data_IF_428058244878
#
_entry.id   IF_428058244878
#
_cell.length_a   1.000
_cell.length_b   1.000
_cell.length_c   1.000
_cell.angle_alpha   90.00
_cell.angle_beta   90.00
_cell.angle_gamma   90.00
#
_symmetry.space_group_name_H-M   'P 1'
#
loop_
_entity.id
_entity.type
_entity.pdbx_description
1 polymer ?
#
# COMPACT_ATOMS: atom_id res chain seq x y z
N UNK A 1 -45.28 26.86 -1.57
CA UNK A 1 -43.95 26.61 -2.84
C UNK A 1 -42.54 26.41 -2.70
N UNK A 2 -42.19 26.75 -1.44
CA UNK A 2 -40.93 26.10 -0.35
C UNK A 2 -40.94 24.32 -1.12
N UNK A 3 -42.02 23.61 -0.36
CA UNK A 3 -42.03 22.28 -0.63
C UNK A 3 -41.81 21.92 -2.10
N UNK A 4 -41.81 22.62 -3.24
CA UNK A 4 -41.77 22.35 -4.66
C UNK A 4 -40.02 23.07 -5.04
N UNK A 5 -39.53 23.79 -4.31
CA UNK A 5 -38.00 23.50 -4.63
C UNK A 5 -37.41 22.81 -3.57
N UNK A 6 -38.04 22.00 -2.57
CA UNK A 6 -37.28 21.51 -1.35
C UNK A 6 -37.44 20.14 -2.29
N UNK A 7 -38.67 19.28 -2.81
CA UNK A 7 -38.52 18.72 -3.96
C UNK A 7 -37.70 18.50 -4.88
N UNK A 8 -37.80 19.90 -5.78
CA UNK A 8 -36.40 19.85 -6.78
C UNK A 8 -35.43 19.76 -6.42
N UNK A 9 -34.69 20.22 -5.21
CA UNK A 9 -33.42 20.18 -4.97
C UNK A 9 -33.03 19.20 -4.59
N UNK A 10 -33.83 17.84 -3.88
CA UNK A 10 -33.68 16.62 -3.48
C UNK A 10 -34.06 15.80 -5.33
N UNK A 11 -34.36 16.15 -6.13
CA UNK A 11 -34.78 15.20 -7.48
C UNK A 11 -33.20 15.37 -7.99
N UNK A 12 -32.69 16.77 -7.91
CA UNK A 12 -31.55 16.73 -8.52
C UNK A 12 -30.67 16.43 -7.98
N UNK A 13 -30.53 16.42 -6.23
CA UNK A 13 -28.80 15.72 -6.06
C UNK A 13 -28.82 14.15 -6.51
N UNK A 14 -30.60 13.70 -6.33
CA UNK A 14 -30.63 11.90 -6.86
C UNK A 14 -30.32 11.79 -7.75
N UNK A 15 -30.80 12.82 -9.11
CA UNK A 15 -29.93 12.51 -10.37
C UNK A 15 -28.13 12.57 -10.64
N UNK A 16 -27.20 13.47 -9.60
CA UNK A 16 -26.02 13.63 -10.31
C UNK A 16 -25.65 12.45 -9.29
N UNK A 17 -26.33 12.02 -8.23
CA UNK A 17 -25.71 10.62 -7.46
C UNK A 17 -25.95 9.54 -8.23
N UNK A 18 -27.31 8.95 -9.33
CA UNK A 18 -27.21 7.94 -10.17
C UNK A 18 -26.22 8.42 -11.36
N UNK A 19 -26.06 9.20 -11.93
CA UNK A 19 -25.38 9.32 -13.03
C UNK A 19 -23.53 9.54 -12.62
N UNK A 20 -23.40 9.65 -11.30
CA UNK A 20 -22.05 9.71 -10.28
C UNK A 20 -22.14 7.90 -10.57
N UNK A 21 -23.00 7.27 -9.96
CA UNK A 21 -22.53 5.86 -10.08
C UNK A 21 -22.59 4.96 -10.81
N UNK A 22 -23.28 5.48 -11.77
CA UNK A 22 -23.45 4.88 -13.20
C UNK A 22 -22.03 4.72 -13.91
N UNK A 23 -21.23 5.79 -13.86
CA UNK A 23 -20.04 6.37 -14.75
C UNK A 23 -19.09 5.55 -13.41
N UNK A 24 -18.88 5.51 -12.28
CA UNK A 24 -18.18 4.53 -11.81
C UNK A 24 -18.22 2.91 -11.79
N UNK A 25 -19.40 2.37 -12.04
CA UNK A 25 -19.53 1.11 -12.57
C UNK A 25 -19.21 0.77 -14.05
N UNK A 26 -19.33 1.58 -14.79
CA UNK A 26 -18.92 1.32 -16.30
C UNK A 26 -17.25 1.56 -16.38
N UNK A 27 -16.65 2.91 -15.56
CA UNK A 27 -15.27 2.47 -15.10
C UNK A 27 -14.79 1.17 -14.63
N UNK A 28 -15.34 0.25 -13.16
CA UNK A 28 -15.05 -0.94 -12.72
C UNK A 28 -15.19 -1.57 -13.66
N UNK A 29 -16.31 -1.80 -14.77
CA UNK A 29 -16.37 -2.67 -15.67
C UNK A 29 -15.13 -2.95 -16.75
N UNK A 30 -14.30 -1.53 -17.58
CA UNK A 30 -13.88 -1.61 -18.17
C UNK A 30 -12.35 -1.82 -17.53
N UNK A 31 -12.17 -1.71 -16.46
CA UNK A 31 -10.85 -1.46 -16.07
C UNK A 31 -10.75 -3.14 -15.59
N UNK A 32 -11.68 -4.00 -14.85
CA UNK A 32 -11.73 -5.65 -14.65
C UNK A 32 -11.21 -6.22 -15.93
N UNK A 33 -12.24 -5.44 -16.97
CA UNK A 33 -12.21 -6.03 -18.69
C UNK A 33 -10.68 -5.96 -19.26
N UNK A 34 -10.18 -4.72 -18.92
CA UNK A 34 -8.73 -4.82 -18.87
C UNK A 34 -7.44 -5.21 -18.07
N UNK A 35 -8.07 -5.85 -16.54
CA UNK A 35 -7.06 -6.28 -15.86
C UNK A 35 -6.85 -7.74 -16.56
N UNK A 36 -8.16 -8.43 -17.09
CA UNK A 36 -8.34 -10.06 -17.40
C UNK A 36 -7.22 -10.10 -18.60
N UNK A 37 -7.72 -8.94 -19.39
CA UNK A 37 -6.85 -8.81 -20.68
C UNK A 37 -4.82 -9.38 -20.30
N UNK A 38 -4.64 -8.47 -19.49
CA UNK A 38 -3.32 -8.45 -18.97
C UNK A 38 -2.68 -9.76 -18.85
N UNK A 39 -3.81 -9.85 -17.34
CA UNK A 39 -3.83 -11.67 -16.87
C UNK A 39 -3.28 -12.53 -17.83
N UNK A 40 -4.37 -12.89 -19.21
CA UNK A 40 -4.30 -13.61 -20.09
C UNK A 40 -2.79 -13.71 -21.03
N UNK A 41 -2.42 -12.20 -21.01
CA UNK A 41 -1.50 -12.34 -21.70
C UNK A 41 0.54 -12.34 -20.78
N UNK A 42 -0.29 -12.58 -19.67
CA UNK A 42 0.98 -12.39 -18.36
C UNK A 42 0.85 -14.55 -18.50
N UNK A 43 -0.23 -14.74 -18.48
CA UNK A 43 -0.25 -16.63 -18.67
C UNK A 43 0.04 -17.19 -19.92
N UNK A 44 -0.21 -16.47 -20.57
CA UNK A 44 0.64 -17.06 -21.80
C UNK A 44 1.95 -16.38 -22.18
N UNK A 45 2.46 -15.50 -21.63
CA UNK A 45 4.19 -15.46 -21.68
C UNK A 45 4.80 -16.00 -20.61
N UNK A 46 3.94 -16.96 -19.68
CA UNK A 46 4.53 -17.50 -18.56
C UNK A 46 4.50 -18.89 -19.40
N UNK A 47 3.49 -19.36 -20.03
CA UNK A 47 3.66 -20.61 -20.74
C UNK A 47 5.22 -20.77 -21.98
N UNK A 48 4.80 -19.32 -22.76
CA UNK A 48 6.01 -19.07 -23.57
C UNK A 48 7.11 -19.36 -22.76
N UNK A 49 7.70 -18.78 -21.58
CA UNK A 49 9.05 -19.18 -20.63
C UNK A 49 8.65 -20.74 -20.54
N UNK A 50 7.93 -21.23 -19.89
CA UNK A 50 7.90 -22.62 -19.30
C UNK A 50 8.37 -23.54 -20.64
N UNK A 51 7.64 -23.20 -21.67
CA UNK A 51 7.86 -24.08 -23.00
C UNK A 51 9.77 -23.71 -23.58
N UNK A 52 10.09 -22.48 -23.55
CA UNK A 52 11.46 -22.33 -23.91
C UNK A 52 12.61 -22.91 -22.72
N UNK A 53 12.10 -23.29 -21.88
CA UNK A 53 13.24 -23.60 -21.05
C UNK A 53 13.23 -24.86 -20.35
N UNK A 54 12.09 -25.91 -21.79
CA UNK A 54 12.19 -27.32 -21.94
C UNK A 54 12.61 -27.87 -23.31
N UNK A 55 13.35 -26.94 -23.48
CA UNK A 55 14.30 -26.97 -25.14
C UNK A 55 15.97 -26.31 -25.02
N UNK A 56 16.25 -26.25 -23.80
CA UNK A 56 17.61 -25.99 -24.10
C UNK A 56 18.08 -24.93 -24.68
N UNK A 57 17.62 -24.08 -25.05
CA UNK A 57 18.14 -23.40 -26.64
C UNK A 57 17.30 -21.81 -25.50
N UNK A 58 17.54 -21.73 -24.22
CA UNK A 58 17.67 -20.33 -24.27
C UNK A 58 18.52 -19.01 -24.67
N UNK A 59 18.44 -18.48 -25.74
CA UNK A 59 19.21 -17.36 -26.19
C UNK A 59 19.04 -15.79 -25.42
N UNK A 60 20.01 -15.55 -25.80
CA UNK A 60 19.85 -13.63 -25.03
C UNK A 60 18.90 -12.89 -25.18
N UNK A 61 18.91 -13.69 -27.08
CA UNK A 61 17.78 -12.33 -27.85
C UNK A 61 16.03 -13.08 -27.25
N UNK A 62 15.78 -14.13 -26.48
CA UNK A 62 14.32 -14.49 -25.72
C UNK A 62 14.31 -13.84 -24.59
N UNK A 63 15.71 -13.84 -23.93
CA UNK A 63 15.76 -13.25 -22.82
C UNK A 63 14.97 -11.53 -22.80
N UNK A 64 16.14 -10.75 -23.67
CA UNK A 64 15.25 -9.45 -24.28
C UNK A 64 14.27 -9.35 -24.76
N UNK A 65 13.81 -10.79 -25.49
CA UNK A 65 11.87 -10.26 -26.10
C UNK A 65 10.89 -10.41 -24.77
N UNK A 66 11.68 -11.30 -23.81
CA UNK A 66 10.76 -11.48 -22.67
C UNK A 66 10.81 -9.94 -22.05
N UNK A 67 11.61 -9.56 -21.21
CA UNK A 67 12.08 -8.23 -21.03
C UNK A 67 11.34 -7.39 -21.59
N UNK A 68 11.43 -7.29 -23.03
CA UNK A 68 10.53 -6.11 -23.56
C UNK A 68 8.85 -6.42 -23.45
N UNK A 69 8.31 -7.47 -23.44
CA UNK A 69 7.07 -7.39 -23.59
C UNK A 69 6.34 -7.77 -22.06
N UNK A 70 7.49 -7.37 -20.93
CA UNK A 70 7.13 -7.61 -19.77
C UNK A 70 7.29 -5.84 -19.25
N UNK A 71 7.77 -4.85 -19.80
CA UNK A 71 7.45 -3.99 -19.57
C UNK A 71 6.59 -2.97 -20.50
N UNK A 72 6.27 -3.50 -21.92
CA UNK A 72 4.81 -3.28 -22.15
C UNK A 72 3.71 -3.65 -21.62
N UNK A 73 3.57 -4.55 -20.97
CA UNK A 73 2.32 -5.11 -19.94
C UNK A 73 2.15 -4.32 -18.89
N UNK A 74 3.50 -3.56 -18.07
CA UNK A 74 3.41 -2.51 -17.13
C UNK A 74 3.27 -1.35 -17.45
N UNK A 75 3.44 -1.23 -18.67
CA UNK A 75 2.91 0.12 -19.39
C UNK A 75 1.52 -0.16 -19.37
N UNK A 76 0.80 -0.66 -20.10
CA UNK A 76 -0.54 -1.19 -19.87
C UNK A 76 -0.96 -1.15 -18.74
N UNK A 77 -0.30 -1.63 -17.18
CA UNK A 77 -1.13 -1.62 -16.14
C UNK A 77 -0.89 -0.31 -15.81
N UNK A 78 -0.39 0.41 -16.03
CA UNK A 78 -0.52 2.10 -15.53
C UNK A 78 -0.92 3.37 -16.43
N UNK A 79 -1.15 2.66 -18.03
CA UNK A 79 -1.77 3.50 -18.35
C UNK A 79 -3.11 3.24 -19.74
N UNK A 80 -3.85 2.66 -19.39
CA UNK A 80 -4.83 2.01 -20.25
C UNK A 80 -5.69 2.85 -21.12
N UNK A 81 -5.13 2.45 -22.41
CA UNK A 81 -5.47 3.32 -23.64
C UNK A 81 -6.60 3.96 -23.43
N UNK A 82 -7.96 2.81 -22.88
CA UNK A 82 -9.17 3.15 -23.37
C UNK A 82 -10.07 3.70 -22.50
N UNK A 83 -9.33 4.35 -21.34
CA UNK A 83 -10.10 5.20 -20.06
C UNK A 83 -9.49 6.34 -19.85
N UNK A 84 -10.87 8.05 -20.58
CA UNK A 84 -9.91 8.83 -20.26
C UNK A 84 -11.71 9.97 -19.21
N UNK A 85 -11.22 10.23 -18.58
CA UNK A 85 -12.14 10.59 -17.87
C UNK A 85 -12.11 12.63 -18.22
N UNK A 86 -13.27 12.66 -18.55
CA UNK A 86 -13.50 14.55 -19.02
C UNK A 86 -14.99 14.74 -18.22
N UNK A 87 -15.06 16.58 -18.17
CA UNK A 87 -15.67 16.96 -17.46
C UNK A 87 -17.15 17.38 -19.14
N UNK A 88 -18.13 17.15 -18.97
CA UNK A 88 -19.25 17.63 -20.37
C UNK A 88 -19.30 19.46 -19.64
N UNK A 89 -19.37 20.40 -20.87
CA UNK A 89 -19.74 21.55 -20.35
C UNK A 89 -20.86 21.95 -20.09
N UNK A 90 -22.21 21.19 -20.82
CA UNK A 90 -23.13 20.85 -20.89
C UNK A 90 -23.94 21.66 -19.48
N UNK A 91 -24.40 22.25 -18.90
CA UNK A 91 -25.58 22.28 -17.40
C UNK A 91 -26.25 21.34 -17.45
N UNK A 92 -26.14 20.49 -16.27
CA UNK A 92 -26.60 19.16 -16.01
C UNK A 92 -27.86 19.40 -15.00
N UNK A 93 -27.88 21.05 -14.59
CA UNK A 93 -28.49 20.90 -13.10
C UNK A 93 -29.44 22.62 -13.75
N UNK A 94 -30.42 22.33 -13.89
CA UNK A 94 -31.57 23.23 -14.69
C UNK A 94 -31.50 24.71 -12.90
N UNK A 95 -30.94 25.67 -13.52
CA UNK A 95 -31.64 26.83 -12.59
C UNK A 95 -32.66 27.22 -12.31
N UNK A 96 -33.29 27.29 -10.84
CA UNK A 96 -34.65 27.48 -10.28
C UNK A 96 -34.54 29.21 -10.52
N UNK A 97 -35.71 29.92 -11.25
CA UNK A 97 -35.87 30.97 -11.16
C UNK A 97 -36.99 31.75 -10.55
N UNK A 98 -37.22 32.27 -9.27
CA UNK A 98 -38.08 33.13 -8.64
C UNK A 98 -38.87 34.52 -9.71
N UNK A 99 -40.06 34.89 -10.12
CA UNK A 99 -40.70 35.64 -10.96
C UNK A 99 -41.43 36.27 -10.13
N UNK A 100 -41.23 37.58 -9.18
CA UNK A 100 -41.99 38.53 -8.05
C UNK A 100 -42.65 38.97 -8.75
N UNK A 101 -44.25 39.24 -9.83
CA UNK A 101 -44.26 40.40 -9.97
C UNK A 101 -45.02 41.47 -8.68
N UNK A 102 -44.60 42.84 -8.72
CA UNK A 102 -45.32 43.80 -7.99
C UNK A 102 -46.43 44.66 -8.46
N UNK A 103 -47.24 44.45 -8.32
CA UNK A 103 -48.78 45.46 -8.43
C UNK A 103 -48.38 46.25 -7.52
N UNK A 104 -48.33 47.24 -8.96
CA UNK A 104 -47.70 48.83 -8.50
C UNK A 104 -49.76 49.35 -7.70
N UNK A 105 -49.80 49.65 -7.02
CA UNK A 105 -51.10 50.30 -6.08
C UNK A 105 -50.86 51.58 -6.32
N UNK A 106 -50.93 52.74 -6.94
CA UNK A 106 -51.38 54.08 -7.10
C UNK A 106 -52.21 54.76 -5.83
N UNK A 107 -51.62 55.75 -5.49
CA UNK A 107 -52.11 56.47 -4.05
C UNK A 107 -52.19 57.97 -4.81
N UNK A 108 -52.74 58.82 -5.06
CA UNK A 108 -52.54 60.25 -5.11
C UNK A 108 -52.08 61.31 -3.94
N UNK A 109 -51.15 61.98 -4.91
CA UNK A 109 -50.58 63.03 -3.67
C UNK A 109 -51.13 64.15 -2.80
N UNK A 110 -50.78 64.18 -2.27
CA UNK A 110 -51.83 65.70 -1.22
C UNK A 110 -49.76 66.05 -0.46
N UNK A 111 -49.48 67.42 -1.34
CA UNK A 111 -48.95 68.33 -0.42
C UNK A 111 -48.02 68.03 1.13
N UNK A 112 -46.52 68.07 0.24
CA UNK A 112 -45.97 69.17 1.39
C UNK A 112 -46.07 69.43 2.28
N UNK A 113 -45.31 68.92 3.59
CA UNK A 113 -44.15 70.07 4.31
C UNK A 113 -43.02 69.16 4.96
N UNK A 114 -42.17 69.26 5.16
CA UNK A 114 -41.09 69.49 6.12
C UNK A 114 -40.25 68.29 7.15
N UNK A 115 -38.99 68.17 6.93
CA UNK A 115 -37.42 67.62 8.18
C UNK A 115 -37.01 66.26 7.72
N UNK A 116 -36.33 66.54 7.31
CA UNK A 116 -35.09 66.23 8.29
C UNK A 116 -33.95 64.56 8.83
N UNK A 117 -33.63 64.05 7.69
CA UNK A 117 -32.25 62.58 8.28
C UNK A 117 -31.82 62.63 7.05
N UNK A 118 -30.27 63.22 7.48
CA UNK A 118 -29.07 62.37 7.44
C UNK A 118 -29.09 60.84 8.25
N UNK A 119 -28.46 59.87 7.43
CA UNK A 119 -27.30 59.78 6.79
C UNK A 119 -27.24 58.57 6.28
N UNK A 120 -26.25 58.64 5.15
CA UNK A 120 -26.57 57.57 4.14
C UNK A 120 -24.77 56.42 4.14
N UNK A 121 -24.78 55.29 3.99
CA UNK A 121 -23.56 54.54 3.92
C UNK A 121 -22.72 54.99 2.25
N UNK A 122 -21.52 54.86 2.39
CA UNK A 122 -20.86 54.79 0.81
C UNK A 122 -20.09 53.88 0.82
N UNK A 123 -20.45 53.32 -0.68
CA UNK A 123 -19.10 52.50 -1.18
C UNK A 123 -18.88 52.93 -2.26
N UNK A 124 -17.81 53.42 -2.35
CA UNK A 124 -16.81 54.20 -3.15
C UNK A 124 -15.14 53.61 -3.47
N UNK A 125 -14.95 53.09 -4.65
CA UNK A 125 -13.37 53.41 -4.87
C UNK A 125 -12.14 52.64 -4.54
N UNK A 126 -11.81 51.93 -5.90
CA UNK A 126 -10.82 52.73 -6.54
C UNK A 126 -9.19 52.17 -6.79
N UNK A 127 -8.87 52.50 -7.80
CA UNK A 127 -7.33 52.03 -8.71
C UNK A 127 -7.02 51.43 -10.04
N UNK A 128 -7.32 52.29 -10.92
CA UNK A 128 -6.76 53.34 -11.67
C UNK A 128 -5.44 52.47 -12.74
N UNK A 129 -5.24 52.26 -13.93
CA UNK A 129 -5.20 53.41 -14.98
C UNK A 129 -4.48 52.88 -16.41
N UNK A 130 -4.98 54.07 -17.10
CA UNK A 130 -4.47 54.05 -18.43
C UNK A 130 -4.67 53.68 -19.95
N UNK A 131 -5.66 54.00 -20.36
CA UNK A 131 -5.51 55.24 -21.76
C UNK A 131 -5.20 54.63 -23.08
N UNK A 132 -5.27 54.65 -24.06
CA UNK A 132 -6.68 55.41 -24.72
C UNK A 132 -6.65 55.06 -25.89
N UNK A 133 -8.14 55.18 -26.61
CA UNK A 133 -8.51 55.41 -27.99
C UNK A 133 -8.27 54.51 -29.16
N UNK A 134 -8.82 54.78 -30.36
CA UNK A 134 -10.31 54.82 -30.93
C UNK A 134 -10.72 54.82 -32.18
N UNK A 135 -11.02 53.95 -32.28
CA UNK A 135 -12.00 53.64 -33.82
C UNK A 135 -11.09 53.10 -35.09
N UNK A 136 -11.81 52.74 -35.99
CA UNK A 136 -13.02 51.91 -36.32
C UNK A 136 -13.02 52.20 -37.81
N UNK A 137 -13.59 50.21 -38.25
CA UNK A 137 -14.18 50.55 -39.94
C UNK A 137 -13.59 50.15 -40.83
N UNK A 138 -14.47 48.62 -40.86
CA UNK A 138 -15.18 48.08 -41.50
C UNK A 138 -14.60 46.84 -42.65
N UNK A 139 -14.88 45.68 -42.40
CA UNK A 139 -15.88 44.90 -43.96
C UNK A 139 -14.67 44.23 -44.78
N UNK A 140 -14.43 43.50 -45.64
CA UNK A 140 -15.21 42.01 -45.51
C UNK A 140 -14.61 41.42 -46.49
N UNK A 141 -14.42 39.82 -46.50
CA UNK A 141 -14.74 38.93 -47.22
C UNK A 141 -13.38 38.13 -48.05
N UNK A 142 -12.56 37.08 -47.30
CA UNK A 142 -12.54 35.86 -47.78
C UNK A 142 -12.36 35.87 -49.51
N UNK A 143 -11.80 34.59 -50.12
CA UNK A 143 -11.66 33.42 -49.41
C UNK A 143 -10.18 32.20 -50.21
N UNK A 144 -10.26 31.31 -49.77
CA UNK A 144 -9.49 29.97 -50.16
C UNK A 144 -8.65 30.00 -50.82
N UNK A 145 -7.14 28.68 -51.15
CA UNK A 145 -7.57 27.21 -50.73
C UNK A 145 -6.31 26.66 -51.06
N UNK A 146 -5.92 25.51 -50.10
CA UNK A 146 -5.44 24.44 -50.51
C UNK A 146 -3.69 24.40 -51.91
N UNK A 147 -3.15 23.72 -51.10
CA UNK A 147 -2.65 22.89 -51.50
C UNK A 147 -0.99 22.21 -50.86
N UNK A 148 -0.83 20.84 -50.55
CA UNK A 148 0.43 20.04 -50.57
C UNK A 148 0.46 19.42 -51.63
N UNK A 149 1.55 18.40 -51.65
CA UNK A 149 3.09 18.34 -51.21
C UNK A 149 3.77 17.81 -52.41
N UNK A 150 5.14 17.47 -52.40
CA UNK A 150 5.78 16.17 -52.86
C UNK A 150 7.45 15.94 -52.92
N UNK A 151 7.94 15.11 -52.69
CA UNK A 151 8.88 14.76 -53.17
C UNK A 151 10.31 13.95 -52.46
N UNK A 152 10.70 12.91 -52.39
CA UNK A 152 11.77 12.56 -51.89
C UNK A 152 13.24 12.80 -52.33
N UNK A 153 14.50 12.31 -51.80
CA UNK A 153 15.06 11.10 -52.29
C UNK A 153 16.97 11.42 -51.47
N UNK A 154 16.81 10.32 -51.00
CA UNK A 154 17.76 9.00 -51.00
C UNK A 154 19.61 9.97 -50.95
N UNK A 155 20.61 9.84 -50.56
CA UNK A 155 21.51 9.08 -50.60
C UNK A 155 23.34 9.32 -49.67
N UNK A 156 23.80 8.22 -49.37
CA UNK A 156 24.64 7.68 -48.73
C UNK A 156 25.87 9.03 -48.52
N UNK A 157 26.76 8.44 -47.55
CA UNK A 157 27.87 8.69 -47.44
C UNK A 157 28.83 8.63 -46.16
N UNK A 158 29.31 7.44 -45.50
CA UNK A 158 30.56 7.15 -44.52
C UNK A 158 31.88 7.06 -45.12
N UNK A 159 32.62 8.39 -44.62
CA UNK A 159 33.54 8.28 -44.35
C UNK A 159 34.31 8.45 -42.65
N UNK A 160 35.43 7.98 -42.39
CA UNK A 160 35.90 8.66 -40.80
C UNK A 160 36.54 9.10 -41.00
N UNK A 161 37.25 9.69 -39.90
CA UNK A 161 38.34 9.97 -39.31
C UNK A 161 38.88 10.39 -37.81
N UNK A 162 39.39 9.74 -37.11
CA UNK A 162 39.73 10.03 -35.75
C UNK A 162 40.17 11.40 -35.35
N UNK A 163 40.45 12.20 -34.25
CA UNK A 163 41.52 12.23 -33.32
C UNK A 163 41.19 13.65 -32.33
N UNK A 164 41.53 13.01 -31.14
CA UNK A 164 41.48 14.37 -29.94
C UNK A 164 40.45 14.65 -29.33
N UNK A 165 40.00 14.10 -28.39
CA UNK A 165 40.32 14.89 -27.13
C UNK A 165 40.43 13.62 -25.98
N UNK A 166 41.56 13.81 -24.85
CA UNK A 166 42.05 13.63 -23.34
C UNK A 166 40.64 13.57 -23.03
N UNK A 167 40.40 12.87 -21.65
CA UNK A 167 39.95 13.01 -20.32
C UNK A 167 39.37 12.11 -19.76
N UNK A 168 40.70 11.65 -18.60
CA UNK A 168 40.32 10.73 -17.49
C UNK A 168 39.47 11.18 -16.75
N UNK A 169 38.23 10.39 -15.82
CA UNK A 169 37.90 10.71 -14.19
C UNK A 169 37.94 9.90 -14.08
N UNK A 170 38.95 9.32 -12.96
CA UNK A 170 39.17 8.41 -12.23
C UNK A 170 38.69 9.17 -11.22
N UNK A 171 37.79 9.30 -11.03
CA UNK A 171 37.15 9.93 -9.34
C UNK A 171 35.51 10.21 -9.63
N UNK A 172 34.87 9.40 -9.13
CA UNK A 172 33.49 9.27 -8.80
C UNK A 172 32.91 8.21 -8.17
N UNK A 173 33.83 7.58 -6.63
CA UNK A 173 32.72 6.96 -6.10
C UNK A 173 32.09 7.84 -5.18
N UNK A 174 30.86 7.67 -4.18
CA UNK A 174 30.29 8.12 -3.72
C UNK A 174 29.65 9.14 -4.02
N UNK A 175 28.16 8.91 -3.76
CA UNK A 175 26.65 9.84 -3.35
C UNK A 175 25.96 9.38 -3.63
N UNK A 176 25.29 7.74 -2.91
CA UNK A 176 23.98 6.78 -2.95
C UNK A 176 23.31 6.99 -1.60
N UNK A 177 24.81 6.96 -0.29
CA UNK A 177 24.22 6.94 1.12
C UNK A 177 24.10 8.55 1.57
N UNK A 178 24.23 9.17 0.95
CA UNK A 178 24.05 10.78 1.57
C UNK A 178 22.27 11.18 0.68
N UNK A 179 22.03 10.71 -0.37
CA UNK A 179 20.64 10.73 -1.04
C UNK A 179 19.77 10.19 -0.22
N UNK A 180 19.89 8.94 0.12
CA UNK A 180 19.06 8.12 1.26
C UNK A 180 18.91 8.77 2.46
N UNK A 181 20.27 9.05 3.42
CA UNK A 181 20.34 10.64 4.13
C UNK A 181 19.34 11.48 4.49
N UNK A 182 19.40 12.41 3.09
CA UNK A 182 18.98 13.72 3.23
C UNK A 182 17.43 13.26 3.21
N UNK A 183 16.45 12.15 2.70
CA UNK A 183 15.04 11.62 2.95
C UNK A 183 14.76 11.40 4.06
N UNK A 184 15.52 11.10 4.85
CA UNK A 184 15.15 10.65 6.41
C UNK A 184 15.37 11.62 6.99
N UNK A 185 16.21 12.92 6.56
CA UNK A 185 16.27 13.84 7.54
C UNK A 185 14.81 14.87 7.03
N UNK A 186 14.59 14.94 5.88
CA UNK A 186 13.14 15.47 5.52
C UNK A 186 12.00 14.89 5.83
N UNK A 187 11.98 13.93 5.99
CA UNK A 187 10.25 13.03 6.57
C UNK A 187 10.30 12.98 8.60
N UNK A 188 9.92 14.07 9.03
CA UNK A 188 9.83 13.11 10.24
C UNK A 188 9.01 11.68 10.52
N UNK A 189 10.43 11.06 11.08
CA UNK A 189 9.74 9.76 11.78
C UNK A 189 8.78 10.03 12.86
N UNK A 190 7.52 10.28 12.54
CA UNK A 190 6.62 10.30 13.34
C UNK A 190 6.27 8.68 13.88
N UNK A 191 5.86 8.85 15.28
CA UNK A 191 4.66 7.84 15.55
C UNK A 191 3.82 8.49 16.36
N UNK A 192 2.70 8.66 16.00
CA UNK A 192 1.55 9.14 16.40
C UNK A 192 0.84 8.24 17.05
N UNK A 193 0.07 8.43 17.98
CA UNK A 193 -0.92 8.00 19.05
C UNK A 193 -2.18 7.87 18.58
N UNK A 194 -2.55 8.24 17.42
CA UNK A 194 -4.08 8.24 16.78
C UNK A 194 -3.97 6.65 16.77
N UNK A 195 -4.71 5.89 17.68
CA UNK A 195 -5.35 5.18 17.91
C UNK A 195 -7.25 5.33 17.85
N UNK A 196 -6.80 6.44 16.61
CA UNK A 196 -8.72 6.86 16.74
C UNK A 196 -8.97 5.77 15.54
N UNK A 197 -9.51 4.94 15.46
CA UNK A 197 -9.56 3.60 14.55
C UNK A 197 -11.14 4.40 13.50
N UNK A 198 -11.46 5.80 14.12
CA UNK A 198 -12.69 6.24 13.72
C UNK A 198 -12.41 7.61 12.92
N UNK A 199 -10.97 8.23 13.33
CA UNK A 199 -11.12 9.89 13.06
C UNK A 199 -11.53 10.35 11.10
N UNK A 200 -11.58 9.20 10.50
CA UNK A 200 -12.02 9.36 8.93
C UNK A 200 -13.86 9.22 8.46
N UNK A 201 -14.28 8.36 8.96
CA UNK A 201 -15.26 7.66 8.70
C UNK A 201 -15.35 6.93 7.17
N UNK A 202 -13.69 6.28 7.01
CA UNK A 202 -13.64 5.47 6.12
C UNK A 202 -12.38 4.61 6.52
N UNK A 203 -12.43 3.37 6.81
CA UNK A 203 -11.56 2.34 7.31
C UNK A 203 -10.98 1.86 5.92
N UNK A 204 -9.77 1.84 6.07
CA UNK A 204 -9.18 0.58 5.07
C UNK A 204 -8.92 -0.53 4.66
N UNK A 205 -9.19 -1.06 4.00
CA UNK A 205 -9.30 -2.43 3.68
C UNK A 205 -7.85 -3.27 5.00
N UNK A 206 -6.78 -2.24 4.63
CA UNK A 206 -5.61 -3.32 5.35
C UNK A 206 -5.54 -2.96 7.36
N UNK A 207 -6.43 -1.64 7.67
CA UNK A 207 -6.88 -1.21 8.42
C UNK A 207 -8.02 -2.29 9.45
N UNK A 208 -9.04 -2.53 8.33
CA UNK A 208 -10.40 -3.60 8.38
C UNK A 208 -9.50 -4.93 8.65
N UNK A 209 -8.91 -5.75 8.06
CA UNK A 209 -8.14 -6.65 7.98
C UNK A 209 -7.15 -7.13 9.15
N UNK A 210 -6.45 -5.91 9.81
CA UNK A 210 -5.93 -6.12 11.07
C UNK A 210 -6.89 -6.01 12.66
N UNK A 211 -8.26 -4.85 12.29
CA UNK A 211 -9.29 -5.14 13.27
C UNK A 211 -9.72 -6.45 13.23
N UNK A 212 -9.89 -7.08 12.21
CA UNK A 212 -11.00 -8.72 12.30
C UNK A 212 -9.93 -9.32 13.05
N UNK A 213 -8.89 -9.17 12.52
CA UNK A 213 -8.11 -10.11 13.23
C UNK A 213 -7.81 -10.13 14.82
N UNK A 214 -7.22 -8.61 15.08
CA UNK A 214 -7.47 -8.58 16.58
C UNK A 214 -8.69 -8.44 17.23
N UNK A 215 -9.62 -8.82 16.77
CA UNK A 215 -11.10 -9.75 17.53
C UNK A 215 -11.49 -10.86 16.85
N UNK A 216 -10.40 -11.74 16.75
CA UNK A 216 -10.77 -12.94 16.71
C UNK A 216 -11.49 -13.30 14.95
N UNK A 217 -11.56 -12.71 13.94
CA UNK A 217 -12.39 -12.83 13.22
C UNK A 217 -13.82 -13.28 13.13
N UNK A 218 -14.25 -11.84 13.47
CA UNK A 218 -15.67 -12.21 13.96
C UNK A 218 -16.91 -12.66 12.73
N UNK A 219 -16.43 -12.93 11.62
CA UNK A 219 -16.99 -13.15 10.11
C UNK A 219 -16.72 -14.31 9.87
N UNK A 220 -15.54 -15.19 10.53
CA UNK A 220 -14.59 -15.80 9.75
C UNK A 220 -15.95 -17.27 9.36
N UNK A 221 -15.80 -18.13 8.42
CA UNK A 221 -16.66 -19.09 8.25
C UNK A 221 -16.07 -20.03 9.00
N UNK A 222 -16.92 -21.20 9.70
CA UNK A 222 -16.71 -22.31 10.16
C UNK A 222 -17.37 -23.23 9.25
N UNK A 223 -16.39 -24.71 8.68
CA UNK A 223 -16.67 -25.47 8.48
C UNK A 223 -16.13 -27.07 8.79
N UNK A 224 -16.29 -27.87 10.10
CA UNK A 224 -16.09 -28.75 10.73
C UNK A 224 -15.31 -29.54 9.70
N UNK A 225 -15.43 -29.80 8.57
CA UNK A 225 -15.31 -31.23 7.86
C UNK A 225 -13.67 -30.65 6.93
N UNK A 226 -13.67 -28.78 7.11
CA UNK A 226 -12.15 -28.47 7.33
C UNK A 226 -10.64 -29.11 7.72
N UNK A 227 -9.80 -29.46 7.30
CA UNK A 227 -8.80 -29.94 8.25
C UNK A 227 -7.57 -29.83 7.99
N UNK A 228 -7.54 -29.47 6.98
CA UNK A 228 -6.52 -29.46 5.83
C UNK A 228 -4.69 -28.25 6.99
N UNK A 229 -5.10 -27.79 7.56
CA UNK A 229 -4.09 -27.09 8.27
C UNK A 229 -3.67 -28.39 9.44
N UNK A 230 -4.38 -28.78 9.96
CA UNK A 230 -3.64 -29.67 11.36
C UNK A 230 -3.16 -30.71 10.53
N UNK A 231 -4.18 -31.55 9.86
CA UNK A 231 -3.20 -32.77 8.75
C UNK A 231 -1.61 -31.90 8.12
N UNK A 232 -1.29 -31.07 7.87
CA UNK A 232 -0.54 -30.45 7.42
C UNK A 232 0.68 -30.24 8.88
N UNK A 233 0.05 -29.65 9.93
CA UNK A 233 1.17 -29.30 10.87
C UNK A 233 1.15 -30.82 11.96
N UNK A 234 0.01 -31.76 11.74
CA UNK A 234 0.82 -33.48 11.84
C UNK A 234 1.63 -33.98 10.59
N UNK A 235 2.34 -33.32 9.88
CA UNK A 235 2.80 -33.97 8.61
C UNK A 235 2.41 -35.42 8.40
N UNK A 236 1.13 -35.02 7.73
CA UNK A 236 0.51 -36.51 7.40
C UNK A 236 0.04 -35.86 5.50
N UNK A 237 0.12 -33.87 5.45
CA UNK A 237 -0.07 -34.00 3.96
C UNK A 237 1.02 -33.08 3.75
N UNK A 238 1.57 -32.94 2.62
CA UNK A 238 2.54 -31.79 2.19
C UNK A 238 1.79 -30.37 1.44
N UNK A 239 2.72 -29.40 1.81
CA UNK A 239 2.39 -27.71 1.72
C UNK A 239 1.90 -27.93 -0.16
N UNK A 240 1.41 -27.30 -0.55
CA UNK A 240 0.69 -26.96 -1.82
C UNK A 240 0.61 -25.77 -2.48
N UNK A 241 0.89 -25.69 -3.81
CA UNK A 241 1.43 -26.18 -5.11
C UNK A 241 3.03 -26.34 -4.27
N UNK A 242 4.10 -27.19 -5.59
CA UNK A 242 5.34 -27.71 -5.49
C UNK A 242 5.64 -27.14 -4.18
N UNK A 243 5.52 -27.68 -2.76
CA UNK A 243 5.80 -27.53 -1.48
C UNK A 243 6.07 -29.64 -1.06
N UNK A 244 5.91 -29.43 0.44
CA UNK A 244 7.17 -30.67 0.67
C UNK A 244 6.06 -31.05 2.34
N UNK A 245 6.15 -31.86 2.73
CA UNK A 245 5.93 -32.13 4.37
C UNK A 245 6.95 -31.35 5.22
N UNK A 246 6.31 -30.93 6.19
CA UNK A 246 6.75 -29.81 7.45
C UNK A 246 7.79 -29.87 7.93
N UNK A 247 8.31 -31.37 7.72
CA UNK A 247 9.28 -32.11 8.81
C UNK A 247 10.40 -31.51 7.66
N UNK A 248 10.07 -32.32 6.05
CA UNK A 248 11.28 -32.05 5.41
C UNK A 248 11.14 -30.26 4.97
N UNK A 249 10.18 -29.38 5.47
CA UNK A 249 10.43 -27.96 4.72
C UNK A 249 11.49 -27.35 6.35
N UNK A 250 11.34 -27.99 7.21
CA UNK A 250 12.57 -27.49 8.71
C UNK A 250 13.58 -28.08 8.48
N UNK A 251 13.65 -29.10 7.47
CA UNK A 251 15.47 -29.82 7.93
C UNK A 251 15.92 -29.52 6.83
N UNK A 252 15.40 -29.85 5.27
CA UNK A 252 16.05 -29.60 4.38
C UNK A 252 16.10 -28.29 4.08
N UNK A 253 15.13 -27.39 3.55
CA UNK A 253 15.01 -25.99 3.23
C UNK A 253 15.68 -25.24 3.99
N UNK A 254 15.95 -25.11 5.15
CA UNK A 254 16.49 -24.91 6.53
C UNK A 254 18.26 -24.07 6.03
N UNK A 255 17.95 -22.37 5.80
CA UNK A 255 19.27 -21.78 4.86
C UNK A 255 19.39 -22.50 3.40
N UNK A 256 18.51 -23.13 3.06
CA UNK A 256 18.03 -22.54 1.24
C UNK A 256 17.59 -21.36 0.98
N UNK A 257 18.11 -20.22 1.40
CA UNK A 257 17.55 -19.00 1.14
C UNK A 257 17.08 -19.02 -0.27
N UNK A 258 17.56 -19.60 -1.07
CA UNK A 258 16.59 -19.35 -2.42
C UNK A 258 15.28 -19.70 -2.95
N UNK A 259 15.73 -20.74 -2.23
CA UNK A 259 14.07 -21.58 -2.59
C UNK A 259 13.06 -20.81 -1.49
N UNK A 260 13.38 -20.49 -0.03
CA UNK A 260 12.76 -19.82 0.65
C UNK A 260 12.37 -18.31 -0.05
N UNK A 261 13.24 -17.80 -0.65
CA UNK A 261 13.05 -15.97 -1.25
C UNK A 261 11.69 -16.95 -2.95
N UNK A 262 12.18 -17.35 -3.54
CA UNK A 262 11.13 -17.75 -5.02
C UNK A 262 10.21 -18.50 -4.90
N UNK A 263 10.45 -19.45 -3.87
CA UNK A 263 8.95 -20.20 -3.45
C UNK A 263 7.59 -19.15 -2.99
N UNK A 264 6.79 -19.26 -3.04
CA UNK A 264 5.79 -18.34 -2.80
C UNK A 264 4.97 -19.19 -1.84
N UNK A 265 4.64 -20.28 -2.22
CA UNK A 265 3.57 -21.06 -1.75
C UNK A 265 3.39 -21.34 -0.34
N UNK A 266 4.33 -22.17 0.40
CA UNK A 266 4.96 -22.46 1.65
C UNK A 266 4.56 -22.03 2.91
N UNK A 267 4.68 -20.26 2.89
CA UNK A 267 4.25 -19.32 3.65
C UNK A 267 2.66 -19.76 4.13
N UNK A 268 2.17 -19.93 3.15
CA UNK A 268 0.70 -19.67 3.80
C UNK A 268 0.16 -21.04 4.42
N UNK A 269 0.95 -22.04 4.16
CA UNK A 269 0.82 -23.37 4.93
C UNK A 269 1.86 -23.37 6.39
N UNK A 270 2.64 -22.65 6.36
CA UNK A 270 3.65 -22.37 7.27
C UNK A 270 3.29 -21.36 8.83
N UNK A 271 2.03 -20.73 8.30
CA UNK A 271 1.25 -19.80 8.83
C UNK A 271 0.24 -19.76 8.68
N UNK A 272 -0.87 -20.67 8.66
CA UNK A 272 -1.96 -19.96 8.42
C UNK A 272 -2.99 -18.96 9.53
N UNK A 273 -3.53 -18.70 8.60
CA UNK A 273 -4.98 -17.48 8.92
C UNK A 273 -6.07 -17.97 8.89
N UNK A 274 -7.07 -17.40 9.58
CA UNK A 274 -8.58 -17.69 9.37
C UNK A 274 -9.35 -16.83 8.00
N UNK A 275 -8.59 -16.03 7.61
CA UNK A 275 -8.76 -15.32 6.47
C UNK A 275 -8.03 -15.56 4.86
N UNK A 276 -8.74 -15.68 4.20
CA UNK A 276 -8.23 -16.25 2.17
C UNK A 276 -6.59 -15.64 2.51
N UNK A 277 -5.97 -16.04 2.16
CA UNK A 277 -4.34 -15.83 1.36
C UNK A 277 -4.59 -15.67 -0.19
N UNK A 278 -3.42 -15.62 -0.53
CA UNK A 278 -3.01 -15.95 -2.06
C UNK A 278 -3.15 -17.25 -3.12
N UNK A 279 -2.82 -17.79 -1.92
CA UNK A 279 -2.90 -19.80 -2.00
C UNK A 279 -3.89 -20.01 -2.08
N UNK A 280 -5.13 -20.34 -3.44
CA UNK A 280 -6.05 -20.84 -3.50
C UNK A 280 -6.39 -22.55 -3.21
N UNK A 281 -5.47 -23.34 -3.09
CA UNK A 281 -5.30 -24.50 -2.57
C UNK A 281 -5.59 -24.77 -0.92
N UNK A 282 -4.90 -23.86 -0.01
CA UNK A 282 -5.17 -24.17 0.94
C UNK A 282 -6.35 -23.27 1.70
N UNK A 283 -7.34 -23.92 2.41
CA UNK A 283 -8.43 -23.47 2.90
C UNK A 283 -8.13 -22.26 4.00
N UNK A 284 -8.92 -21.28 4.74
CA UNK A 284 -8.89 -20.44 5.64
C UNK A 284 -8.69 -21.26 7.58
N UNK A 285 -7.83 -21.22 7.61
CA UNK A 285 -7.48 -22.04 8.94
C UNK A 285 -8.59 -21.92 9.67
N UNK A 286 -9.31 -23.12 10.78
CA UNK A 286 -10.57 -22.80 11.39
C UNK A 286 -10.24 -23.15 12.39
N UNK A 287 -11.22 -22.93 13.56
CA UNK A 287 -11.03 -22.19 15.14
C UNK A 287 -11.07 -24.16 15.56
N UNK A 288 -11.41 -25.37 15.15
CA UNK A 288 -11.20 -26.51 15.75
C UNK A 288 -9.97 -26.95 15.17
N UNK A 289 -9.31 -26.33 14.05
CA UNK A 289 -8.04 -26.63 13.83
C UNK A 289 -7.16 -26.36 14.66
N UNK A 290 -6.99 -25.10 15.08
CA UNK A 290 -6.06 -24.42 16.07
C UNK A 290 -6.47 -24.96 17.75
N UNK A 291 -7.58 -25.24 17.83
CA UNK A 291 -7.66 -26.10 18.97
C UNK A 291 -7.18 -27.75 18.84
N UNK A 292 -6.81 -28.26 17.77
CA UNK A 292 -6.13 -29.74 17.62
C UNK A 292 -4.83 -29.29 17.88
N UNK A 293 -4.45 -28.27 17.19
CA UNK A 293 -3.01 -27.85 16.84
C UNK A 293 -2.20 -27.61 18.31
N UNK A 294 -3.07 -26.66 19.18
CA UNK A 294 -2.70 -26.60 20.25
C UNK A 294 -2.72 -27.78 21.55
N UNK A 295 -3.32 -28.74 21.35
CA UNK A 295 -3.69 -30.04 21.98
C UNK A 295 -2.75 -30.71 21.56
N UNK A 296 -1.90 -30.79 20.44
CA UNK A 296 -0.65 -31.41 20.31
C UNK A 296 0.18 -30.40 20.16
N UNK A 297 1.65 -31.28 21.03
CA UNK A 297 2.75 -30.53 21.27
C UNK A 297 3.80 -30.33 20.42
N UNK A 298 3.68 -31.61 19.51
CA UNK A 298 4.48 -31.61 18.20
C UNK A 298 4.16 -30.83 17.03
N UNK A 299 2.98 -30.61 16.49
CA UNK A 299 1.79 -29.84 16.12
C UNK A 299 2.28 -28.62 16.74
N UNK A 300 2.53 -27.78 17.57
CA UNK A 300 2.42 -26.45 18.42
C UNK A 300 4.04 -26.39 18.20
N UNK A 301 4.53 -27.14 18.31
CA UNK A 301 5.98 -27.07 18.09
C UNK A 301 6.86 -26.77 17.13
N UNK A 302 6.37 -27.42 15.87
CA UNK A 302 6.48 -26.90 14.38
C UNK A 302 5.90 -25.82 14.48
N UNK A 303 5.15 -24.92 14.77
CA UNK A 303 5.00 -23.16 14.35
C UNK A 303 6.10 -22.21 15.04
N UNK A 304 6.52 -22.95 16.11
CA UNK A 304 7.97 -21.81 16.97
C UNK A 304 8.93 -22.26 15.79
N UNK A 305 8.98 -23.42 15.15
CA UNK A 305 10.37 -23.98 14.78
C UNK A 305 10.12 -22.94 13.13
N UNK A 306 9.04 -23.27 12.88
CA UNK A 306 8.95 -22.15 11.26
C UNK A 306 9.03 -21.32 11.14
N UNK A 307 8.81 -20.44 12.77
CA UNK A 307 9.00 -19.06 12.78
C UNK A 307 10.28 -19.18 12.96
N UNK A 308 11.46 -19.98 13.55
CA UNK A 308 13.03 -19.84 13.56
C UNK A 308 13.86 -19.74 12.57
N UNK A 309 12.98 -20.94 11.39
CA UNK A 309 12.92 -20.74 10.31
C UNK A 309 13.40 -19.65 9.46
N UNK A 310 11.65 -18.73 9.24
CA UNK A 310 11.88 -17.59 9.15
C UNK A 310 12.70 -16.71 9.45
N UNK A 311 12.99 -16.64 11.07
CA UNK A 311 14.30 -15.69 11.86
C UNK A 311 15.19 -15.52 10.80
N UNK A 312 15.88 -16.79 10.62
CA UNK A 312 17.24 -17.52 9.76
C UNK A 312 17.20 -16.87 8.47
N UNK A 313 15.98 -16.93 7.77
CA UNK A 313 15.98 -16.29 6.48
C UNK A 313 16.27 -15.11 6.57
N UNK A 314 15.69 -14.24 7.74
CA UNK A 314 15.52 -12.84 7.71
C UNK A 314 16.60 -12.27 8.25
N UNK A 315 17.52 -12.92 8.81
CA UNK A 315 18.85 -12.23 9.37
C UNK A 315 19.05 -12.57 10.75
N UNK A 316 17.74 -13.05 11.82
CA UNK A 316 17.91 -13.17 12.94
C UNK A 316 17.64 -14.30 13.17
N UNK A 317 18.43 -14.77 14.82
CA UNK A 317 17.86 -15.52 15.51
C UNK A 317 17.16 -15.48 16.99
N UNK A 318 16.82 -16.53 17.30
CA UNK A 318 15.64 -16.68 18.58
C UNK A 318 16.84 -17.44 19.52
N UNK A 319 17.08 -16.23 20.28
CA UNK A 319 18.03 -16.29 21.09
C UNK A 319 17.18 -16.79 22.93
N UNK A 320 16.16 -15.99 22.85
CA UNK A 320 15.26 -17.20 24.31
C UNK A 320 13.86 -17.07 23.83
N UNK A 321 13.85 -18.76 23.62
CA UNK A 321 12.11 -19.28 23.39
C UNK A 321 11.21 -18.61 24.39
N UNK A 322 11.33 -18.41 25.97
CA UNK A 322 10.51 -18.12 27.06
C UNK A 322 10.22 -16.53 26.58
N UNK A 323 11.55 -16.03 26.36
CA UNK A 323 11.17 -14.26 26.43
C UNK A 323 11.05 -13.70 25.48
N UNK A 324 11.21 -14.48 23.57
CA UNK A 324 11.07 -14.32 22.45
C UNK A 324 12.04 -13.08 22.07
N UNK A 325 13.18 -13.39 23.01
CA UNK A 325 14.78 -12.22 22.10
C UNK A 325 14.86 -12.70 21.42
N UNK A 326 15.27 -11.78 20.57
CA UNK A 326 16.54 -12.11 19.03
C UNK A 326 16.93 -11.41 19.06
N UNK A 327 18.62 -11.62 18.06
CA UNK A 327 19.44 -11.11 18.03
C UNK A 327 19.61 -11.39 16.45
N UNK A 328 20.77 -10.45 15.68
CA UNK A 328 21.27 -10.45 14.27
C UNK A 328 21.62 -12.26 14.47
N UNK A 329 22.01 -12.25 13.49
CA UNK A 329 22.45 -13.78 13.13
C UNK A 329 24.33 -13.24 13.61
N UNK A 330 24.87 -14.70 14.32
CA UNK A 330 26.27 -14.00 14.78
C UNK A 330 27.00 -13.91 13.40
N UNK A 331 27.36 -14.62 12.85
CA UNK A 331 27.92 -14.53 11.73
C UNK A 331 28.06 -13.25 10.15
N UNK A 332 28.11 -12.58 9.59
CA UNK A 332 28.52 -12.14 8.71
C UNK A 332 27.29 -12.38 7.92
N UNK A 333 26.84 -13.66 7.63
CA UNK A 333 25.14 -13.52 6.66
C UNK A 333 24.10 -12.84 7.33
N UNK A 334 24.07 -12.35 8.11
CA UNK A 334 23.03 -11.31 8.56
C UNK A 334 23.09 -9.81 7.39
N UNK A 335 24.06 -9.81 7.07
CA UNK A 335 24.05 -8.46 6.15
C UNK A 335 23.47 -8.66 4.50
N UNK A 336 23.87 -9.95 4.11
CA UNK A 336 23.05 -10.50 2.92
C UNK A 336 21.62 -10.48 3.12
N UNK A 337 20.95 -11.28 4.32
CA UNK A 337 19.90 -11.21 5.14
C UNK A 337 18.95 -9.81 4.52
N UNK A 338 19.70 -9.27 5.20
CA UNK A 338 19.32 -8.09 5.93
C UNK A 338 18.80 -7.61 4.38
N UNK A 339 19.87 -6.82 3.93
CA UNK A 339 19.65 -6.19 2.07
C UNK A 339 18.54 -7.49 1.06
N UNK A 340 18.56 -8.49 1.66
CA UNK A 340 16.96 -9.23 0.66
C UNK A 340 16.14 -8.51 1.40
N UNK A 341 15.77 -8.58 3.08
CA UNK A 341 14.51 -8.09 3.51
C UNK A 341 14.40 -6.56 3.28
N UNK A 342 15.22 -5.78 3.02
CA UNK A 342 14.86 -4.53 2.78
C UNK A 342 14.43 -3.87 1.55
N UNK A 343 14.86 -5.31 0.70
CA UNK A 343 15.08 -4.90 -0.87
C UNK A 343 13.60 -5.03 -1.57
N UNK A 344 13.24 -6.56 -0.86
CA UNK A 344 12.22 -7.36 -1.11
C UNK A 344 10.75 -7.22 -0.21
N UNK A 345 10.01 -6.49 -0.91
CA UNK A 345 9.06 -6.15 -0.47
C UNK A 345 7.71 -6.48 -0.35
N UNK A 346 7.49 -7.88 -0.56
CA UNK A 346 6.42 -8.97 -0.66
C UNK A 346 6.99 -9.98 0.47
N UNK A 347 7.97 -9.72 1.39
CA UNK A 347 8.68 -10.22 2.43
C UNK A 347 8.12 -9.29 3.79
N UNK A 348 7.47 -8.51 3.43
CA UNK A 348 6.84 -7.76 4.08
C UNK A 348 5.29 -7.80 4.83
N UNK A 349 4.86 -9.00 3.59
CA UNK A 349 3.21 -8.84 3.66
C UNK A 349 3.50 -10.61 4.70
N UNK A 350 4.97 -11.16 4.01
CA UNK A 350 4.78 -12.69 5.00
C UNK A 350 5.38 -12.33 6.39
N UNK A 351 6.03 -11.37 6.82
CA UNK A 351 6.05 -10.73 8.12
C UNK A 351 4.63 -10.52 8.79
N UNK A 352 3.91 -9.54 8.34
CA UNK A 352 2.47 -9.45 8.94
C UNK A 352 1.96 -10.98 8.69
N UNK A 353 1.64 -11.53 8.28
CA UNK A 353 1.31 -13.31 8.32
C UNK A 353 2.14 -13.69 9.24
N UNK A 354 3.31 -14.07 9.54
CA UNK A 354 3.59 -14.61 10.31
C UNK A 354 2.96 -14.36 12.04
N UNK A 355 3.75 -12.77 11.68
CA UNK A 355 3.11 -12.00 13.68
C UNK A 355 1.51 -12.33 14.19
N UNK A 356 0.57 -12.37 13.12
CA UNK A 356 -0.67 -12.86 12.99
C UNK A 356 -0.21 -14.29 13.31
N UNK A 357 -0.40 -14.97 12.76
CA UNK A 357 0.07 -16.30 13.11
C UNK A 357 0.17 -16.96 14.42
N UNK A 358 1.22 -16.34 14.61
CA UNK A 358 2.23 -16.56 16.15
C UNK A 358 0.76 -15.87 17.50
N UNK A 359 -0.18 -14.63 17.01
CA UNK A 359 -1.05 -14.52 17.84
C UNK A 359 -2.76 -15.65 18.02
N UNK A 360 -2.76 -16.61 16.48
CA UNK A 360 -3.57 -17.68 17.04
C UNK A 360 -3.12 -19.00 17.39
N UNK A 361 -1.77 -18.93 17.87
CA UNK A 361 -1.26 -20.41 18.15
C UNK A 361 -0.45 -19.62 19.87
N UNK A 362 -0.97 -19.03 20.43
CA UNK A 362 -0.44 -18.81 21.87
C UNK A 362 0.85 -18.43 22.00
N UNK A 363 1.63 -17.97 21.06
CA UNK A 363 2.67 -17.29 20.76
C UNK A 363 2.85 -15.57 20.78
N UNK A 364 1.89 -14.75 21.08
CA UNK A 364 1.97 -13.18 21.03
C UNK A 364 2.88 -12.60 21.77
N UNK A 365 3.97 -13.66 22.61
CA UNK A 365 4.94 -13.33 23.39
C UNK A 365 5.74 -12.70 22.81
N UNK A 366 5.89 -13.37 21.74
CA UNK A 366 7.25 -13.23 20.63
C UNK A 366 7.42 -12.04 20.01
N UNK A 367 6.12 -11.66 19.32
CA UNK A 367 5.86 -10.65 18.63
C UNK A 367 6.65 -9.20 19.13
N UNK A 368 6.56 -9.11 20.55
CA UNK A 368 6.99 -7.77 20.82
C UNK A 368 8.41 -7.84 21.10
N UNK A 369 9.60 -8.52 21.24
CA UNK A 369 10.61 -8.66 21.22
C UNK A 369 11.34 -8.95 19.96
N UNK A 370 10.60 -8.80 18.45
CA UNK A 370 10.79 -9.24 17.24
C UNK A 370 10.26 -7.31 16.94
N UNK A 371 9.59 -6.95 17.04
CA UNK A 371 9.28 -5.55 17.17
C UNK A 371 10.68 -4.69 17.32
N UNK A 372 10.40 -4.53 18.97
CA UNK A 372 11.66 -4.05 19.23
C UNK A 372 13.02 -3.93 18.93
N UNK A 373 13.57 -5.23 18.24
CA UNK A 373 14.65 -5.32 17.60
C UNK A 373 14.36 -4.47 15.96
N UNK A 374 13.45 -5.05 15.24
CA UNK A 374 13.15 -4.41 13.89
C UNK A 374 13.48 -3.05 14.09
N UNK A 375 12.59 -2.04 15.13
CA UNK A 375 12.96 -0.75 15.02
C UNK A 375 14.34 -0.83 15.21
N UNK A 376 15.45 -1.06 16.13
CA UNK A 376 17.18 -1.03 16.58
C UNK A 376 17.29 -1.14 15.29
N UNK A 377 16.94 -1.27 14.12
CA UNK A 377 17.86 -2.13 13.38
C UNK A 377 17.42 -0.84 12.09
N UNK A 378 15.87 -0.43 12.25
CA UNK A 378 15.74 0.84 11.62
C UNK A 378 15.65 2.12 12.00
N UNK A 379 16.06 2.41 12.97
CA UNK A 379 15.68 3.84 13.07
C UNK A 379 17.55 3.92 14.05
N UNK A 380 18.11 3.54 14.29
CA UNK A 380 20.16 3.48 15.23
C UNK A 380 20.33 3.26 14.03
N UNK A 381 20.39 1.63 13.36
CA UNK A 381 21.73 1.22 12.56
C UNK A 381 21.51 1.75 11.03
N UNK A 382 20.09 1.72 11.07
CA UNK A 382 19.45 1.86 9.55
C UNK A 382 19.92 0.84 8.38
N UNK A 383 19.44 -0.32 8.85
CA UNK A 383 19.98 -1.56 7.82
C UNK A 383 18.93 -1.89 7.34
N UNK A 384 17.62 -1.46 7.92
CA UNK A 384 16.24 -1.84 7.61
C UNK A 384 15.37 -1.15 7.15
N UNK A 385 15.55 0.35 6.41
CA UNK A 385 15.05 1.84 6.12
C UNK A 385 13.58 1.44 5.51
N UNK A 386 13.76 1.02 5.04
CA UNK A 386 12.23 0.43 4.10
C UNK A 386 11.47 -0.49 4.41
N UNK A 387 11.50 -0.94 5.67
CA UNK A 387 10.55 -1.44 6.48
C UNK A 387 9.38 -0.46 7.30
N UNK A 388 10.43 0.82 7.72
CA UNK A 388 9.39 1.46 8.39
C UNK A 388 8.07 1.39 8.50
N UNK A 389 7.84 1.74 6.58
CA UNK A 389 5.78 1.74 6.77
C UNK A 389 5.23 0.90 6.98
N UNK A 390 5.80 -0.30 6.26
CA UNK A 390 4.97 -1.91 6.96
C UNK A 390 5.38 -1.94 8.55
N UNK A 391 6.26 -1.92 9.26
CA UNK A 391 6.46 -1.82 10.99
C UNK A 391 5.57 -0.90 11.41
N UNK A 392 5.19 0.50 10.99
CA UNK A 392 4.50 1.17 11.65
C UNK A 392 2.70 0.96 11.13
N UNK A 393 2.67 0.55 10.10
CA UNK A 393 1.39 0.56 9.89
C UNK A 393 0.49 -0.84 9.97
N UNK A 394 1.66 -1.98 10.08
CA UNK A 394 1.04 -3.30 10.07
C UNK A 394 1.45 -3.78 11.33
N UNK A 395 2.69 -3.81 11.38
CA UNK A 395 3.39 -5.43 12.23
C UNK A 395 3.23 -4.13 13.47
N UNK A 396 3.61 -3.36 14.04
CA UNK A 396 2.40 -3.09 15.38
C UNK A 396 1.74 -3.22 15.75
N UNK A 397 0.90 -2.83 14.61
CA UNK A 397 -1.16 -3.06 14.76
C UNK A 397 -1.76 -4.48 14.77
N UNK A 398 -0.08 -5.77 14.44
CA UNK A 398 -0.49 -7.18 14.88
C UNK A 398 -0.51 -7.23 16.46
N UNK A 399 -0.07 -6.55 17.40
CA UNK A 399 -0.14 -7.19 18.23
C UNK A 399 -1.58 -6.66 19.47
N UNK A 400 -2.13 -7.95 20.24
CA UNK A 400 -3.73 -7.91 20.38
C UNK A 400 -3.87 -6.47 21.39
N UNK A 401 -2.86 -6.40 22.42
CA UNK A 401 -2.90 -5.51 23.34
C UNK A 401 -2.43 -3.99 22.65
N UNK A 402 -3.50 -3.04 23.43
CA UNK A 402 -3.24 -1.71 23.22
C UNK A 402 -2.36 -1.17 23.95
N UNK A 403 -2.25 -1.45 24.80
CA UNK A 403 -0.88 -1.25 25.77
C UNK A 403 0.55 -1.47 25.41
N UNK A 404 0.45 -2.93 24.61
CA UNK A 404 1.77 -2.81 24.33
C UNK A 404 2.05 -2.06 22.88
N UNK A 405 1.12 -2.03 22.08
CA UNK A 405 1.47 -1.12 21.04
C UNK A 405 1.52 0.42 21.15
N UNK A 406 1.01 0.68 22.19
CA UNK A 406 1.59 2.38 22.99
C UNK A 406 2.97 2.50 23.55
N UNK A 407 3.48 1.51 24.02
CA UNK A 407 4.66 0.71 24.73
C UNK A 407 5.84 0.65 23.56
N UNK A 408 5.53 -0.05 22.49
CA UNK A 408 5.94 -0.22 21.29
C UNK A 408 6.46 1.20 20.79
N UNK A 409 5.50 2.44 20.50
CA UNK A 409 5.23 3.30 19.93
C UNK A 409 6.25 4.13 20.63
N UNK A 410 6.34 4.32 21.93
CA UNK A 410 6.69 5.39 22.64
C UNK A 410 8.21 4.80 22.71
N UNK A 411 8.65 3.46 22.76
CA UNK A 411 10.27 3.01 22.39
C UNK A 411 11.00 3.45 21.43
N UNK A 412 10.16 3.40 19.70
CA UNK A 412 10.19 3.91 18.92
C UNK A 412 10.84 5.71 19.06
N UNK A 413 9.74 6.48 19.82
CA UNK A 413 10.28 7.72 19.48
C UNK A 413 11.61 8.27 21.13
N UNK A 414 11.76 6.63 21.98
CA UNK A 414 12.68 6.86 22.75
C UNK A 414 14.06 7.03 21.58
N UNK A 415 13.97 5.55 20.51
CA UNK A 415 15.24 5.45 19.96
C UNK A 415 15.31 6.67 18.62
N UNK A 416 14.04 7.26 18.70
CA UNK A 416 14.78 8.70 17.66
C UNK A 416 14.69 9.73 17.99
N UNK A 417 14.42 10.29 19.33
CA UNK A 417 15.46 11.12 20.38
C UNK A 417 16.76 10.60 20.48
N UNK A 418 17.49 9.40 21.29
CA UNK A 418 18.92 9.11 20.73
C UNK A 418 19.44 9.44 19.56
N UNK A 419 19.06 8.48 18.57
CA UNK A 419 19.35 9.23 17.21
C UNK A 419 19.65 10.55 16.91
N UNK A 420 18.45 11.64 17.23
CA UNK A 420 18.61 12.89 17.15
C UNK A 420 20.14 13.80 17.93
N UNK A 421 20.17 13.43 19.40
CA UNK A 421 21.42 13.57 20.06
C UNK A 421 22.53 13.01 19.64
N UNK A 422 22.99 11.81 18.38
CA UNK A 422 23.62 11.50 18.28
C UNK A 422 24.29 10.21 19.61
N UNK A 423 23.47 9.94 20.02
CA UNK A 423 23.40 8.47 20.66
C UNK A 423 23.23 7.56 20.73
N UNK A 424 23.89 6.09 21.21
CA UNK A 424 23.49 4.77 20.97
C UNK A 424 22.93 4.35 21.64
N UNK A 425 21.38 4.12 22.02
CA UNK A 425 21.20 2.97 23.37
C UNK A 425 21.48 2.06 23.53
N UNK A 426 22.29 1.73 24.88
CA UNK A 426 22.57 0.39 25.02
C UNK A 426 21.74 -0.76 24.85
N UNK A 427 22.85 -1.94 24.28
CA UNK A 427 22.12 -3.05 24.61
C UNK A 427 21.26 -4.01 25.64
N UNK A 428 20.88 -3.11 26.72
CA UNK A 428 20.04 -3.22 27.71
C UNK A 428 19.15 -2.45 27.73
N UNK A 429 19.10 -1.38 26.56
CA UNK A 429 17.92 -0.50 26.55
C UNK A 429 16.73 -1.49 25.94
N UNK A 430 15.57 -1.38 26.60
CA UNK A 430 14.60 -2.46 25.65
C UNK A 430 13.19 -1.46 26.13
N UNK A 431 12.29 -1.96 25.18
CA UNK A 431 11.19 -1.05 25.66
C UNK A 431 10.75 -2.21 26.77
N UNK A 432 10.01 -1.01 27.63
CA UNK A 432 9.09 -1.18 29.15
C UNK A 432 7.66 -1.99 28.24
N UNK A 433 8.12 -3.19 28.99
CA UNK A 433 6.62 -4.00 28.14
C UNK A 433 5.25 -3.56 29.55
N UNK A 434 4.22 -3.31 29.53
CA UNK A 434 3.29 -3.36 29.97
C UNK A 434 3.00 -4.34 30.86
N UNK A 435 2.85 -4.20 31.85
CA UNK A 435 2.84 -5.42 33.27
C UNK A 435 1.14 -5.85 32.97
N UNK A 436 0.95 -7.11 32.46
CA UNK A 436 -0.07 -7.65 32.14
C UNK A 436 -1.26 -7.63 33.10
N UNK A 437 -2.11 -6.91 33.74
CA UNK A 437 -2.65 -7.24 34.65
C UNK A 437 -3.72 -8.00 34.69
N UNK A 438 -3.41 -9.27 35.55
CA UNK A 438 -4.37 -10.49 35.54
C UNK A 438 -5.80 -9.88 35.62
N UNK A 439 -6.53 -9.80 34.62
CA UNK A 439 -8.01 -9.91 34.59
C UNK A 439 -8.45 -11.08 35.17
N UNK A 440 -9.06 -10.98 36.68
CA UNK A 440 -9.65 -11.89 37.25
C UNK A 440 -10.73 -12.64 37.00
N UNK A 441 -10.93 -13.64 36.42
CA UNK A 441 -11.88 -14.47 35.02
C UNK A 441 -12.86 -14.29 36.96
N UNK A 442 -14.08 -13.77 37.01
CA UNK A 442 -14.94 -14.54 37.98
C UNK A 442 -15.57 -15.38 37.03
N UNK A 443 -15.15 -16.80 37.51
CA UNK A 443 -16.25 -17.69 37.11
C UNK A 443 -17.65 -17.61 38.02
N UNK A 444 -18.81 -17.70 36.85
CA UNK A 444 -20.08 -17.66 37.07
C UNK A 444 -20.53 -19.20 36.55
#
# INVERSE_FOLDING_TARGET
MIERIEQWERDSINKIRQTAEEAKQLLFRHTNTHFAGIEIQLDRLTDQLKQSSRTDDIHEIDLSRFKTKLEQLKELLFKPPNINVREDPIPFVVKIILDVQHEETTIPNRGQHTLDRSYRSEISGDETRLNTDNRSITRSNLPNDSNQPTTSRISSRVINNDVHNENNPSQRRFDTNERTIISLTNNRITFDDSDDDNASGYISWAQRDIIDYRNNYPNARSDPKIIQNYLFYTNKIQSYPDGDFIDNIHTIWFRDYDRLEFHHGYTQWLFPLQERGLNWHIEPLQKHEIESIKKDDQALKRILISYKLMLDFYGFKLINEKTGEIDRLPDDSYKSRFHNLDTSSHNYLRITRILKCLGEFDYEYLKFPFLEQILREIIIENTLTNCLQSCKDYWIETLRSRDERRAIRQYARQLIDYRNKGLTPSKSFRAIKPSTTKVTTTKT
#
